data_IF_123403928468
#
_entry.id   IF_123403928468
#
_cell.length_a   1.000
_cell.length_b   1.000
_cell.length_c   1.000
_cell.angle_alpha   90.00
_cell.angle_beta   90.00
_cell.angle_gamma   90.00
#
_symmetry.space_group_name_H-M   'P 1'
#
loop_
_entity.id
_entity.type
_entity.pdbx_description
1 polymer ?
#
# COMPACT_ATOMS: atom_id res chain seq x y z
N UNK A 1 -25.01 -3.09 -16.02
CA UNK A 1 -23.79 -3.37 -15.33
C UNK A 1 -22.82 -2.42 -15.40
N UNK A 2 -22.76 -1.04 -14.87
CA UNK A 2 -21.21 0.22 -15.38
C UNK A 2 -19.72 -0.44 -15.40
N UNK A 3 -19.21 0.00 -16.38
CA UNK A 3 -17.62 -0.65 -15.87
C UNK A 3 -16.95 -0.27 -15.22
N UNK A 4 -17.31 0.70 -14.36
CA UNK A 4 -16.25 1.11 -13.00
C UNK A 4 -16.82 -0.36 -12.23
N UNK A 5 -18.12 -0.72 -12.43
CA UNK A 5 -18.94 -1.77 -10.72
C UNK A 5 -18.23 -3.31 -11.58
N UNK A 6 -17.76 -3.33 -12.73
CA UNK A 6 -16.91 -4.76 -13.24
C UNK A 6 -15.65 -4.67 -12.11
N UNK A 7 -15.01 -3.61 -12.87
CA UNK A 7 -13.86 -3.51 -12.41
C UNK A 7 -13.48 -3.37 -10.83
N UNK A 8 -14.68 -2.97 -9.97
CA UNK A 8 -14.57 -2.94 -8.41
C UNK A 8 -14.40 -4.50 -8.39
N UNK A 9 -15.94 -5.23 -9.27
CA UNK A 9 -15.66 -6.74 -7.94
C UNK A 9 -14.74 -7.22 -8.84
N UNK A 10 -13.94 -7.44 -10.02
CA UNK A 10 -12.54 -8.24 -10.78
C UNK A 10 -11.69 -7.51 -9.80
N UNK A 11 -11.25 -6.80 -9.33
CA UNK A 11 -10.22 -6.13 -7.84
C UNK A 11 -10.70 -7.02 -6.87
N UNK A 12 -11.62 -6.79 -6.46
CA UNK A 12 -12.43 -7.82 -4.96
C UNK A 12 -11.65 -9.46 -5.42
N UNK A 13 -12.48 -10.00 -6.43
CA UNK A 13 -11.62 -10.94 -6.59
C UNK A 13 -10.22 -11.33 -6.15
N UNK A 14 -9.65 -10.64 -7.19
CA UNK A 14 -7.92 -10.48 -6.94
C UNK A 14 -7.37 -10.38 -5.57
N UNK A 15 -8.18 -9.77 -5.25
CA UNK A 15 -8.04 -8.96 -3.43
C UNK A 15 -7.61 -10.64 -3.04
N UNK A 16 -9.30 -11.17 -2.86
CA UNK A 16 -9.36 -12.76 -2.14
C UNK A 16 -8.50 -13.65 -2.13
N UNK A 17 -8.26 -13.96 -3.91
CA UNK A 17 -7.30 -14.66 -4.23
C UNK A 17 -6.14 -14.53 -3.66
N UNK A 18 -5.44 -13.48 -3.60
CA UNK A 18 -4.13 -13.07 -3.14
C UNK A 18 -3.96 -13.46 -1.65
N UNK A 19 -5.02 -12.43 -0.88
CA UNK A 19 -5.35 -13.07 0.51
C UNK A 19 -5.10 -14.36 0.82
N UNK A 20 -6.10 -14.96 0.32
CA UNK A 20 -6.00 -16.45 -0.01
C UNK A 20 -4.40 -17.70 -0.03
N UNK A 21 -3.73 -16.82 -1.11
CA UNK A 21 -2.31 -17.34 -1.26
C UNK A 21 -1.76 -16.49 -0.21
N UNK A 22 -1.91 -15.69 0.23
CA UNK A 22 -1.32 -15.51 1.67
C UNK A 22 -1.51 -16.25 2.94
N UNK A 23 -2.49 -17.02 3.49
CA UNK A 23 -2.65 -17.63 4.10
C UNK A 23 -2.35 -19.01 4.30
N UNK A 24 -2.32 -19.34 2.73
CA UNK A 24 -1.35 -20.61 2.41
C UNK A 24 -0.11 -20.67 3.06
N UNK A 25 0.83 -19.51 2.03
CA UNK A 25 2.20 -19.12 2.26
C UNK A 25 2.28 -19.09 3.99
N UNK A 26 1.63 -19.03 4.96
CA UNK A 26 1.48 -18.57 6.29
C UNK A 26 0.88 -19.59 6.84
N UNK A 27 0.65 -20.71 6.15
CA UNK A 27 0.53 -22.06 6.54
C UNK A 27 1.33 -22.94 6.48
N UNK A 28 2.36 -23.01 5.47
CA UNK A 28 3.35 -23.65 5.16
C UNK A 28 4.61 -23.14 5.85
N UNK A 29 4.93 -21.74 6.19
CA UNK A 29 5.76 -21.56 6.41
C UNK A 29 5.93 -20.70 7.89
N UNK A 30 4.47 -20.34 8.53
CA UNK A 30 4.55 -19.50 9.80
C UNK A 30 4.55 -20.56 10.66
N UNK A 31 5.65 -19.91 11.73
CA UNK A 31 5.06 -21.18 12.79
C UNK A 31 4.59 -20.75 14.00
N UNK A 32 3.46 -21.67 15.10
CA UNK A 32 2.71 -21.24 15.32
C UNK A 32 2.20 -20.30 16.52
N UNK A 33 3.34 -19.46 16.92
CA UNK A 33 3.19 -17.98 16.96
C UNK A 33 3.35 -16.57 16.19
N UNK A 34 2.96 -17.11 15.06
CA UNK A 34 2.55 -16.50 14.06
C UNK A 34 0.57 -16.42 13.81
N UNK A 35 0.30 -17.68 14.54
CA UNK A 35 -1.05 -17.94 14.36
C UNK A 35 -2.08 -16.68 14.21
N UNK A 36 -1.45 -15.46 14.93
CA UNK A 36 -2.76 -14.22 14.42
C UNK A 36 -2.16 -13.85 12.96
N UNK A 37 -1.66 -14.36 11.93
CA UNK A 37 -1.69 -13.90 10.61
C UNK A 37 -2.43 -14.46 9.55
N UNK A 38 -3.12 -15.36 10.42
CA UNK A 38 -4.32 -15.94 9.76
C UNK A 38 -5.68 -15.62 9.92
N UNK A 39 -5.49 -15.12 11.18
CA UNK A 39 -6.63 -14.19 11.95
C UNK A 39 -6.71 -13.13 10.96
N UNK A 40 -5.72 -12.57 10.69
CA UNK A 40 -5.56 -11.01 10.29
C UNK A 40 -5.95 -11.42 8.63
N UNK A 41 -5.46 -12.08 8.56
CA UNK A 41 -6.03 -12.63 6.76
C UNK A 41 -7.15 -12.90 6.53
N UNK A 42 -7.90 -13.45 7.58
CA UNK A 42 -9.19 -13.52 7.30
C UNK A 42 -10.23 -12.54 7.66
N UNK A 43 -9.77 -11.49 8.55
CA UNK A 43 -9.89 -10.39 9.27
C UNK A 43 -10.13 -9.46 7.36
N UNK A 44 -9.10 -9.40 6.94
CA UNK A 44 -9.53 -8.63 5.67
C UNK A 44 -10.21 -9.02 4.64
N UNK A 45 -10.63 -10.34 4.36
CA UNK A 45 -11.24 -10.82 3.33
C UNK A 45 -12.97 -10.22 3.80
N UNK A 46 -12.83 -10.68 5.14
CA UNK A 46 -14.07 -10.24 6.08
C UNK A 46 -14.47 -8.83 5.51
N UNK A 47 -13.85 -8.22 5.76
CA UNK A 47 -13.65 -6.51 5.64
C UNK A 47 -13.90 -6.35 4.28
N UNK A 48 -12.77 -7.13 3.27
CA UNK A 48 -13.15 -6.67 1.94
C UNK A 48 -14.60 -6.80 1.58
N UNK A 49 -15.33 -8.29 1.77
CA UNK A 49 -16.32 -8.40 1.80
C UNK A 49 -17.40 -7.68 2.35
N UNK A 50 -17.63 -6.71 3.57
CA UNK A 50 -18.11 -6.11 4.26
C UNK A 50 -18.69 -4.78 3.42
N UNK A 51 -17.32 -4.34 2.33
CA UNK A 51 -17.03 -3.11 1.77
C UNK A 51 -17.84 -3.39 0.45
N UNK A 52 -17.49 -4.65 -0.61
CA UNK A 52 -18.64 -4.98 -1.35
C UNK A 52 -19.82 -4.99 -1.27
N UNK A 53 -20.46 -5.61 -0.08
CA UNK A 53 -22.00 -6.08 0.19
C UNK A 53 -22.12 -4.25 0.26
N UNK A 54 -21.57 -3.35 1.08
CA UNK A 54 -21.87 -2.31 1.19
C UNK A 54 -22.13 -1.28 0.04
N UNK A 55 -20.97 -1.88 -1.26
CA UNK A 55 -21.44 -0.87 -2.04
C UNK A 55 -22.21 -1.07 -2.90
N UNK A 56 -22.48 -2.48 -2.76
CA UNK A 56 -24.18 -3.26 -3.32
C UNK A 56 -25.14 -1.81 -2.84
N UNK A 57 -25.44 -2.20 -1.20
CA UNK A 57 -26.58 -1.69 -0.69
C UNK A 57 -26.60 0.05 -1.36
N UNK A 58 -25.70 0.46 -1.91
CA UNK A 58 -25.69 1.97 -1.76
C UNK A 58 -26.07 2.23 -3.23
N UNK A 59 -25.60 1.16 -3.59
CA UNK A 59 -25.55 0.84 -5.60
C UNK A 59 -27.45 0.67 -5.63
N UNK A 60 -28.32 0.05 -4.90
CA UNK A 60 -29.85 -0.71 -5.01
C UNK A 60 -29.91 0.77 -4.31
N UNK A 61 -29.61 1.33 -3.03
CA UNK A 61 -30.49 2.37 -2.70
C UNK A 61 -30.16 3.76 -4.36
N UNK A 62 -29.33 4.09 -4.78
CA UNK A 62 -29.78 5.27 -5.58
C UNK A 62 -30.45 4.66 -6.92
N UNK A 63 -30.32 3.30 -7.17
CA UNK A 63 -31.63 2.34 -8.15
C UNK A 63 -32.99 2.41 -7.86
N UNK A 64 -33.01 2.49 -6.16
CA UNK A 64 -34.49 2.99 -5.77
C UNK A 64 -34.73 4.62 -6.24
N UNK A 65 -34.02 5.19 -5.74
CA UNK A 65 -34.17 7.00 -5.83
C UNK A 65 -34.83 7.11 -7.09
N UNK A 66 -33.63 6.37 -8.47
CA UNK A 66 -33.53 6.46 -9.43
C UNK A 66 -35.65 5.82 -10.12
N UNK A 67 -36.02 5.48 -9.38
CA UNK A 67 -37.13 4.54 -9.70
C UNK A 67 -36.51 3.49 -10.58
N UNK A 68 -35.45 2.99 -11.13
CA UNK A 68 -34.93 2.15 -12.16
C UNK A 68 -35.48 0.71 -10.67
N UNK A 69 -35.20 0.50 -9.67
CA UNK A 69 -35.80 -0.72 -8.87
C UNK A 69 -37.00 -0.36 -8.28
N UNK A 70 -37.94 -1.41 -8.03
CA UNK A 70 -39.20 -1.05 -7.35
C UNK A 70 -38.19 -1.15 -5.88
N UNK A 71 -38.59 -0.58 -5.06
CA UNK A 71 -38.32 -0.78 -3.28
C UNK A 71 -38.75 -1.78 -3.30
N UNK A 72 -38.46 -3.20 -1.92
CA UNK A 72 -38.82 -4.32 -1.66
C UNK A 72 -40.04 -3.33 -0.59
N UNK A 73 -41.26 -4.39 -0.42
CA UNK A 73 -42.76 -4.15 0.20
C UNK A 73 -42.46 -3.88 1.37
N UNK A 74 -42.59 -2.98 1.78
CA UNK A 74 -42.69 -2.21 3.22
C UNK A 74 -41.46 -1.08 3.11
N UNK A 75 -40.43 -0.79 2.44
CA UNK A 75 -39.60 0.29 2.49
C UNK A 75 -39.93 1.47 1.06
N UNK A 76 -40.91 2.46 1.22
CA UNK A 76 -40.91 3.34 0.35
C UNK A 76 -40.02 4.67 0.29
N UNK A 77 -38.73 4.40 1.09
CA UNK A 77 -37.74 4.57 1.02
C UNK A 77 -36.39 4.35 0.72
N UNK A 78 -35.24 4.63 0.15
CA UNK A 78 -34.29 4.81 0.10
C UNK A 78 -33.34 4.46 1.18
N UNK A 79 -32.96 5.89 1.83
CA UNK A 79 -32.16 6.13 3.06
C UNK A 79 -31.75 5.28 3.73
N UNK A 80 -32.35 4.00 4.63
CA UNK A 80 -31.93 3.15 5.56
C UNK A 80 -31.30 2.52 4.80
N UNK A 81 -31.12 2.06 3.52
CA UNK A 81 -30.24 1.32 2.50
C UNK A 81 -29.13 1.97 2.58
N UNK A 82 -28.99 3.03 2.14
CA UNK A 82 -27.94 3.74 1.81
C UNK A 82 -27.22 4.24 3.12
N UNK A 83 -27.58 4.19 4.38
CA UNK A 83 -27.03 4.75 5.38
C UNK A 83 -26.41 3.30 5.87
N UNK A 84 -26.93 2.15 6.09
CA UNK A 84 -26.67 0.83 6.47
C UNK A 84 -25.51 0.87 5.58
N UNK A 85 -25.52 0.37 4.55
CA UNK A 85 -24.18 0.49 3.21
C UNK A 85 -23.00 1.33 3.41
N UNK A 86 -23.20 2.80 3.72
CA UNK A 86 -22.30 3.49 4.03
C UNK A 86 -21.51 3.54 4.93
N UNK A 87 -22.22 3.02 6.48
CA UNK A 87 -21.88 2.80 7.84
C UNK A 87 -21.14 1.08 7.54
N UNK A 88 -21.38 0.53 7.04
CA UNK A 88 -20.74 -0.67 6.75
C UNK A 88 -19.90 -0.66 5.85
N UNK A 89 -19.07 0.08 4.74
CA UNK A 89 -17.79 0.24 4.19
C UNK A 89 -17.04 1.10 4.91
N UNK A 90 -17.49 1.69 5.74
CA UNK A 90 -16.58 3.08 6.60
C UNK A 90 -16.18 1.74 8.26
N UNK A 91 -17.04 1.23 8.81
CA UNK A 91 -16.71 0.50 9.72
C UNK A 91 -15.41 -1.08 8.90
N UNK A 92 -15.73 -1.63 7.99
CA UNK A 92 -14.99 -2.37 7.31
C UNK A 92 -13.80 -1.69 6.94
N UNK A 93 -13.99 -0.20 6.17
CA UNK A 93 -12.38 0.31 5.99
C UNK A 93 -11.44 0.22 7.17
N UNK A 94 -12.30 0.81 8.17
CA UNK A 94 -11.34 1.35 9.39
C UNK A 94 -10.40 -0.10 9.55
N UNK A 95 -11.32 -0.85 10.17
CA UNK A 95 -10.81 -2.32 10.61
C UNK A 95 -10.14 -3.06 9.84
N UNK A 96 -9.64 -2.71 8.51
CA UNK A 96 -9.17 -2.90 7.27
C UNK A 96 -8.08 -2.35 7.46
N UNK A 97 -7.83 -1.50 7.60
CA UNK A 97 -7.04 -0.70 8.08
C UNK A 97 -5.85 -1.21 9.11
N UNK A 98 -6.83 -1.57 10.13
CA UNK A 98 -6.01 -1.94 11.74
C UNK A 98 -5.42 -3.11 11.30
N UNK A 99 -5.96 -4.38 10.50
CA UNK A 99 -5.52 -5.38 10.07
C UNK A 99 -4.47 -5.52 9.52
N UNK A 100 -4.57 -4.43 8.23
CA UNK A 100 -3.35 -4.34 7.33
C UNK A 100 -1.99 -4.17 8.12
N UNK A 101 -2.24 -3.09 9.25
CA UNK A 101 -0.68 -3.03 9.84
C UNK A 101 -0.55 -3.97 10.70
N UNK A 102 -1.26 -4.73 11.75
CA UNK A 102 -1.12 -5.90 12.13
C UNK A 102 -0.31 -6.69 11.52
N UNK A 103 -1.18 -7.13 10.10
CA UNK A 103 -0.11 -7.87 9.30
C UNK A 103 1.21 -7.44 9.04
N UNK A 104 1.16 -6.51 8.63
CA UNK A 104 2.64 -5.93 8.20
C UNK A 104 3.72 -5.41 9.76
N UNK A 105 3.23 -5.65 10.78
CA UNK A 105 4.12 -5.83 11.99
C UNK A 105 3.95 -6.79 12.13
N UNK A 106 3.50 -7.98 11.89
CA UNK A 106 4.00 -9.43 12.22
C UNK A 106 4.96 -10.05 11.22
N UNK A 107 4.67 -9.94 9.52
CA UNK A 107 5.28 -10.29 8.62
C UNK A 107 6.98 -9.75 8.75
N UNK A 108 6.80 -8.36 9.40
CA UNK A 108 8.44 -7.88 9.56
C UNK A 108 8.95 -8.65 10.79
N UNK A 109 8.33 -9.03 11.63
CA UNK A 109 9.02 -9.72 12.61
C UNK A 109 9.36 -10.87 12.45
N UNK A 110 8.87 -11.55 11.62
CA UNK A 110 8.96 -13.11 10.69
C UNK A 110 10.33 -12.95 10.08
N UNK A 111 10.38 -11.84 9.41
CA UNK A 111 11.28 -11.66 8.59
C UNK A 111 13.00 -10.72 9.28
N UNK A 112 12.81 -10.45 10.48
CA UNK A 112 13.61 -9.60 11.07
C UNK A 112 14.07 -10.86 11.80
N UNK A 113 12.99 -12.27 12.44
CA UNK A 113 13.38 -13.45 12.91
C UNK A 113 14.13 -14.39 12.27
N UNK A 114 14.50 -14.05 11.05
CA UNK A 114 15.01 -15.08 10.04
C UNK A 114 13.68 -16.65 10.13
N UNK A 115 12.49 -16.32 10.30
CA UNK A 115 12.26 -17.26 10.23
C UNK A 115 12.03 -18.14 8.42
N UNK A 116 11.84 -19.57 8.59
CA UNK A 116 12.34 -20.04 7.11
C UNK A 116 11.03 -20.19 6.45
N UNK A 117 11.22 -19.35 5.09
CA UNK A 117 10.04 -19.01 4.61
C UNK A 117 9.46 -17.91 4.73
N UNK A 118 9.98 -16.87 5.75
CA UNK A 118 9.54 -15.34 5.72
C UNK A 118 9.50 -14.88 4.62
N UNK A 119 10.25 -14.89 3.80
CA UNK A 119 10.64 -14.11 2.15
C UNK A 119 9.56 -14.67 1.39
N UNK A 120 8.98 -15.82 1.36
CA UNK A 120 7.40 -16.07 1.30
C UNK A 120 6.58 -15.87 1.16
N UNK A 121 6.57 -15.32 2.78
CA UNK A 121 5.03 -14.83 3.14
C UNK A 121 4.74 -13.72 2.88
N UNK A 122 6.35 -12.57 3.09
CA UNK A 122 6.75 -11.41 2.59
C UNK A 122 6.32 -10.77 1.21
N UNK A 123 6.54 -11.89 0.58
CA UNK A 123 5.80 -11.39 -1.13
C UNK A 123 4.58 -11.79 -1.46
N UNK A 124 4.13 -12.34 -0.92
CA UNK A 124 2.97 -12.79 -0.49
C UNK A 124 1.99 -11.49 -0.39
N UNK A 125 2.48 -11.62 1.00
CA UNK A 125 1.84 -10.18 1.56
C UNK A 125 2.14 -8.69 0.88
N UNK A 126 3.34 -8.39 0.24
CA UNK A 126 3.51 -7.21 -0.57
C UNK A 126 2.21 -7.52 -1.97
N UNK A 127 1.89 -8.58 -2.35
CA UNK A 127 0.82 -9.15 -3.42
C UNK A 127 -0.45 -8.41 -2.44
N UNK A 128 -0.62 -8.64 -1.74
CA UNK A 128 -2.12 -8.31 -0.75
C UNK A 128 -2.17 -6.55 -0.63
N UNK A 129 -0.82 -6.08 -0.19
CA UNK A 129 -0.52 -4.74 0.27
C UNK A 129 -1.07 -3.65 -1.11
N UNK A 130 -0.88 -4.03 -2.61
CA UNK A 130 -1.05 -3.56 -4.14
C UNK A 130 -2.45 -3.30 -4.46
N UNK A 131 -2.94 -5.38 -3.97
CA UNK A 131 -3.85 -5.75 -4.34
C UNK A 131 -5.13 -4.55 -3.77
N UNK A 132 -5.16 -4.51 -2.32
CA UNK A 132 -5.88 -3.68 -1.58
C UNK A 132 -5.91 -1.94 -2.38
N UNK A 133 -4.66 -1.60 -2.25
CA UNK A 133 -4.59 -0.23 -2.91
C UNK A 133 -5.36 0.59 -4.49
N UNK A 134 -5.13 -1.14 -5.10
CA UNK A 134 -6.28 -0.86 -6.51
C UNK A 134 -7.39 -0.80 -5.95
N UNK A 135 -7.80 -2.24 -5.51
CA UNK A 135 -9.51 -2.32 -4.86
C UNK A 135 -10.14 -0.89 -4.22
N UNK A 136 -9.15 -0.24 -3.08
CA UNK A 136 -9.84 0.69 -2.65
C UNK A 136 -9.97 1.74 -3.74
N UNK A 137 -8.70 1.47 -4.60
CA UNK A 137 -8.99 3.21 -5.51
C UNK A 137 -10.43 2.89 -6.16
N UNK A 138 -10.43 1.90 -6.71
CA UNK A 138 -12.22 1.56 -7.60
C UNK A 138 -12.94 1.45 -6.67
N UNK A 139 -13.31 0.94 -5.28
CA UNK A 139 -14.01 1.31 -4.22
C UNK A 139 -14.50 2.65 -4.48
N UNK A 140 -13.48 3.79 -4.05
CA UNK A 140 -13.37 5.13 -3.99
C UNK A 140 -14.27 5.96 -5.33
N UNK A 141 -13.74 5.67 -6.60
CA UNK A 141 -14.55 5.61 -7.75
C UNK A 141 -15.89 5.66 -7.93
N UNK A 142 -16.11 3.93 -7.70
CA UNK A 142 -17.03 3.67 -8.03
C UNK A 142 -18.62 4.36 -6.09
N UNK A 143 -18.11 4.73 -5.33
CA UNK A 143 -18.62 5.77 -4.36
C UNK A 143 -19.01 7.38 -5.38
N UNK A 144 -17.75 7.68 -5.76
CA UNK A 144 -18.43 8.95 -6.35
C UNK A 144 -19.08 9.25 -7.34
N UNK A 145 -19.33 7.64 -8.40
CA UNK A 145 -20.10 7.56 -9.28
C UNK A 145 -21.48 7.53 -8.79
N UNK A 146 -21.72 6.85 -7.54
CA UNK A 146 -22.86 6.90 -6.79
C UNK A 146 -23.44 8.25 -6.17
N UNK A 147 -22.54 8.58 -5.66
CA UNK A 147 -23.00 10.25 -5.33
C UNK A 147 -23.40 11.29 -6.04
N UNK A 148 -23.28 11.46 -7.35
CA UNK A 148 -24.03 11.95 -8.58
C UNK A 148 -25.29 11.81 -8.56
N UNK A 149 -25.81 13.45 -8.50
CA UNK A 149 -27.20 13.14 -8.48
C UNK A 149 -27.59 13.27 -6.68
N UNK A 150 -27.38 12.55 -5.81
CA UNK A 150 -27.76 12.75 -4.41
C UNK A 150 -27.85 13.69 -3.59
N UNK A 151 -28.43 13.85 -2.74
CA UNK A 151 -29.12 15.00 -1.83
C UNK A 151 -27.39 15.64 -1.23
N UNK A 152 -27.38 16.84 -0.77
CA UNK A 152 -26.10 16.92 -0.66
C UNK A 152 -26.03 16.20 1.24
N UNK A 153 -26.49 16.19 1.62
CA UNK A 153 -26.55 15.14 3.25
C UNK A 153 -25.88 14.08 2.90
N UNK A 154 -26.17 13.44 1.69
CA UNK A 154 -25.89 12.20 1.33
C UNK A 154 -25.25 11.55 0.70
N UNK A 155 -24.55 12.84 -0.07
CA UNK A 155 -23.41 13.13 -0.33
C UNK A 155 -22.19 13.74 0.40
N UNK A 156 -22.21 13.94 1.19
CA UNK A 156 -21.60 14.02 2.88
C UNK A 156 -21.23 12.72 3.91
N UNK A 157 -22.11 12.05 3.81
CA UNK A 157 -21.98 10.57 4.28
C UNK A 157 -21.44 9.37 3.75
N UNK A 158 -21.59 10.23 1.96
CA UNK A 158 -20.33 9.47 1.22
C UNK A 158 -19.38 9.88 0.68
N UNK A 159 -18.91 10.81 1.33
CA UNK A 159 -17.16 11.56 1.30
C UNK A 159 -16.92 10.89 2.77
N UNK A 160 -17.69 10.51 3.85
CA UNK A 160 -16.43 9.83 4.96
C UNK A 160 -16.41 8.79 4.41
N UNK A 161 -17.14 7.83 4.39
CA UNK A 161 -16.88 6.31 3.58
C UNK A 161 -15.78 6.47 2.84
N UNK A 162 -15.85 6.86 1.71
CA UNK A 162 -14.76 7.47 0.51
C UNK A 162 -13.29 8.27 1.66
N UNK A 163 -13.57 8.59 2.45
CA UNK A 163 -12.14 9.10 3.12
C UNK A 163 -12.03 7.82 4.44
N UNK A 164 -12.61 6.80 4.87
CA UNK A 164 -12.19 5.77 5.32
C UNK A 164 -11.72 4.72 4.28
N UNK A 165 -12.04 4.55 3.18
CA UNK A 165 -11.47 3.62 2.06
C UNK A 165 -10.14 4.40 1.56
N UNK A 166 -9.92 5.96 1.69
CA UNK A 166 -8.82 6.58 1.17
C UNK A 166 -7.51 6.20 2.88
N UNK A 167 -7.86 6.29 4.02
CA UNK A 167 -6.83 6.19 4.85
C UNK A 167 -7.02 4.13 4.74
N UNK A 168 -7.56 3.33 4.21
CA UNK A 168 -7.22 2.08 3.88
C UNK A 168 -6.06 1.68 2.85
N UNK A 169 -6.42 2.63 1.89
CA UNK A 169 -5.49 2.88 1.24
C UNK A 169 -3.68 3.22 1.27
N UNK A 170 -4.03 4.38 1.99
CA UNK A 170 -3.13 4.71 2.37
C UNK A 170 -2.05 4.30 3.53
N UNK A 171 -2.77 3.53 4.31
CA UNK A 171 -1.55 2.40 4.97
C UNK A 171 -1.06 1.12 4.39
N UNK A 172 -2.13 0.74 3.12
CA UNK A 172 -1.94 -0.33 2.48
C UNK A 172 0.05 0.06 1.83
N UNK A 173 -0.95 1.61 1.23
CA UNK A 173 0.55 2.27 0.64
C UNK A 173 1.97 2.38 1.43
N UNK A 174 1.51 2.70 2.47
CA UNK A 174 2.36 3.27 3.53
C UNK A 174 3.51 1.84 4.12
N UNK A 175 2.48 0.62 4.43
CA UNK A 175 3.40 -0.68 4.36
C UNK A 175 3.92 -1.22 3.39
N UNK A 176 3.86 -1.04 2.08
CA UNK A 176 4.15 -1.72 0.99
C UNK A 176 5.50 -0.47 0.58
N UNK A 177 5.47 0.65 1.00
CA UNK A 177 7.07 1.69 1.01
C UNK A 177 7.86 0.94 2.16
N UNK A 178 7.46 0.67 3.27
CA UNK A 178 8.01 0.22 4.39
C UNK A 178 8.83 -1.09 3.99
N UNK A 179 7.92 -2.00 3.05
CA UNK A 179 8.46 -3.28 2.76
C UNK A 179 9.81 -2.89 1.44
N UNK A 180 9.22 -2.32 0.75
CA UNK A 180 10.59 -1.87 -0.45
C UNK A 180 11.98 -1.25 -0.04
N UNK A 181 11.25 -0.13 1.06
CA UNK A 181 12.66 0.08 1.29
C UNK A 181 13.81 -1.07 2.47
N UNK A 182 13.31 -2.11 2.77
CA UNK A 182 14.18 -3.24 2.88
C UNK A 182 14.41 -3.60 2.07
N UNK A 183 13.66 -4.04 1.59
CA UNK A 183 14.28 -4.70 -0.20
C UNK A 183 15.44 -4.22 -0.78
N UNK A 184 15.14 -3.00 -1.05
CA UNK A 184 16.48 -2.39 -1.63
C UNK A 184 17.53 -1.80 -1.03
N UNK A 185 17.70 -2.34 0.73
CA UNK A 185 18.92 -2.16 1.06
C UNK A 185 19.53 -3.54 1.20
N UNK A 186 18.88 -4.71 0.31
CA UNK A 186 19.70 -6.00 0.08
C UNK A 186 20.26 -5.82 -1.05
N UNK A 187 21.03 -6.22 -1.06
CA UNK A 187 21.87 -6.61 -2.60
C UNK A 187 21.30 -7.84 -3.93
N UNK A 188 20.55 -8.48 -3.11
CA UNK A 188 20.13 -9.44 -3.77
C UNK A 188 19.02 -9.52 -4.08
N UNK A 189 17.87 -8.53 -3.72
CA UNK A 189 16.61 -8.36 -3.83
C UNK A 189 16.35 -6.87 -4.62
N UNK A 190 17.32 -5.82 -4.62
CA UNK A 190 16.96 -4.63 -4.00
C UNK A 190 16.29 -4.23 -5.70
N UNK A 191 16.94 -5.35 -7.12
CA UNK A 191 16.61 -4.74 -8.58
C UNK A 191 15.32 -4.98 -8.75
N UNK A 192 14.62 -5.80 -7.79
CA UNK A 192 13.23 -6.32 -8.17
C UNK A 192 12.31 -5.27 -7.17
N UNK A 193 12.96 -4.83 -5.95
CA UNK A 193 12.18 -3.55 -5.17
C UNK A 193 12.21 -2.09 -6.04
N UNK A 194 13.56 -1.99 -7.14
CA UNK A 194 14.08 -0.42 -7.29
C UNK A 194 12.39 0.04 -8.64
N UNK A 195 12.37 -0.93 -9.41
CA UNK A 195 11.26 -0.11 -10.39
C UNK A 195 9.58 0.43 -9.35
N UNK A 196 9.72 -0.62 -8.45
CA UNK A 196 8.83 -0.54 -7.66
C UNK A 196 8.42 0.90 -6.91
N UNK A 197 10.19 1.07 -6.55
CA UNK A 197 9.79 2.03 -5.54
C UNK A 197 9.99 3.65 -6.42
N UNK A 198 10.52 3.52 -7.61
CA UNK A 198 10.14 4.72 -8.48
C UNK A 198 8.66 5.11 -8.54
N UNK A 199 8.21 3.56 -9.11
CA UNK A 199 6.51 3.96 -9.38
C UNK A 199 5.84 4.40 -8.35
N UNK A 200 6.47 4.04 -7.15
CA UNK A 200 5.27 4.49 -5.91
C UNK A 200 6.23 6.15 -5.21
N UNK A 201 6.89 6.67 -6.13
CA UNK A 201 7.40 7.96 -5.98
C UNK A 201 8.49 8.32 -4.38
N UNK A 202 8.99 6.94 -4.17
CA UNK A 202 9.62 7.03 -2.87
C UNK A 202 10.80 7.97 -2.85
N UNK A 203 11.64 8.11 -3.60
CA UNK A 203 12.74 8.91 -4.35
C UNK A 203 12.40 10.31 -4.59
N UNK A 204 13.19 11.16 -3.77
CA UNK A 204 13.21 12.50 -4.02
C UNK A 204 14.01 12.59 -5.28
N UNK A 205 13.39 14.20 -5.72
CA UNK A 205 13.78 14.81 -6.91
C UNK A 205 15.17 15.00 -6.84
N UNK A 206 16.07 14.46 -8.29
CA UNK A 206 17.31 14.47 -8.19
C UNK A 206 18.35 15.87 -8.25
N UNK A 207 19.01 16.38 -7.80
CA UNK A 207 19.37 18.00 -7.85
C UNK A 207 21.31 17.85 -7.93
N UNK A 208 21.48 19.08 -7.85
CA UNK A 208 23.33 19.46 -8.50
C UNK A 208 23.81 18.79 -7.40
N UNK A 209 23.59 18.72 -5.83
CA UNK A 209 24.36 18.05 -4.98
C UNK A 209 23.33 17.57 -3.96
N UNK A 210 23.47 16.26 -3.48
CA UNK A 210 22.76 15.42 -2.26
C UNK A 210 24.22 14.67 -1.52
N UNK A 211 23.44 14.65 -0.31
CA UNK A 211 24.39 14.38 0.74
C UNK A 211 23.64 13.35 1.31
N UNK A 212 24.91 11.79 2.02
CA UNK A 212 23.79 11.04 2.33
C UNK A 212 24.68 9.56 2.56
N UNK A 213 23.80 8.71 3.27
CA UNK A 213 24.42 7.20 3.40
C UNK A 213 23.90 6.00 2.56
N UNK A 214 25.12 5.72 1.29
CA UNK A 214 24.51 4.50 0.90
C UNK A 214 23.62 3.08 1.84
N UNK A 215 22.98 3.27 0.95
CA UNK A 215 22.10 2.48 1.65
C UNK A 215 22.50 1.17 0.58
N UNK A 216 22.58 0.71 -0.81
CA UNK A 216 22.84 -0.31 -1.70
C UNK A 216 23.11 0.44 -3.19
N UNK A 217 23.88 -0.27 -3.83
CA UNK A 217 24.17 -0.41 -5.42
C UNK A 217 23.57 -0.97 -6.22
N UNK A 218 22.59 -0.59 -6.87
CA UNK A 218 21.82 -1.40 -7.74
C UNK A 218 21.93 -1.33 -9.31
N UNK A 219 22.52 -2.10 -10.07
CA UNK A 219 23.02 -1.50 -11.37
C UNK A 219 24.05 -0.22 -11.47
N UNK A 220 23.34 0.69 -12.01
CA UNK A 220 23.97 2.05 -12.15
C UNK A 220 23.12 3.37 -11.09
N UNK A 221 22.45 2.79 -10.24
CA UNK A 221 21.82 3.69 -9.08
C UNK A 221 22.34 3.38 -7.69
N UNK A 222 22.52 4.66 -7.25
CA UNK A 222 23.36 4.27 -6.07
C UNK A 222 21.99 5.10 -5.40
N UNK A 223 21.80 4.19 -4.12
CA UNK A 223 20.58 4.01 -3.36
C UNK A 223 20.64 4.66 -2.12
N UNK A 224 20.66 5.70 -1.41
CA UNK A 224 20.79 6.58 -0.36
C UNK A 224 20.05 7.46 0.42
N UNK A 225 20.31 6.95 1.84
CA UNK A 225 19.09 8.24 2.73
C UNK A 225 20.27 9.48 3.07
N UNK A 226 19.71 10.00 2.86
CA UNK A 226 19.55 11.73 3.24
C UNK A 226 19.53 11.68 4.96
N UNK A 227 20.16 13.09 5.37
CA UNK A 227 19.99 13.46 6.97
C UNK A 227 18.46 13.92 7.38
N UNK A 228 17.53 14.15 6.13
CA UNK A 228 16.09 14.21 6.53
C UNK A 228 15.26 13.14 6.11
N UNK A 229 16.35 11.93 6.13
CA UNK A 229 15.36 10.34 5.93
C UNK A 229 14.61 10.41 4.56
N UNK A 230 14.93 11.06 3.78
CA UNK A 230 14.47 10.91 2.11
C UNK A 230 15.70 9.63 1.54
N UNK A 231 14.75 8.84 0.82
CA UNK A 231 15.85 8.10 -0.02
C UNK A 231 15.85 9.10 -1.81
N UNK A 232 16.73 8.56 -1.92
CA UNK A 232 17.48 8.67 -3.43
C UNK A 232 18.03 7.77 -4.36
N UNK A 233 17.99 7.89 -5.51
CA UNK A 233 18.08 7.38 -6.08
C UNK A 233 18.38 8.06 -7.39
N UNK A 234 20.16 7.93 -7.81
CA UNK A 234 21.21 8.54 -8.41
C UNK A 234 21.79 7.77 -9.60
N UNK A 235 21.68 7.79 -10.28
CA UNK A 235 22.37 7.55 -11.53
C UNK A 235 24.14 7.83 -11.61
N UNK A 236 24.63 6.33 -11.10
CA UNK A 236 26.20 6.33 -11.65
C UNK A 236 27.28 5.73 -12.51
N UNK A 237 27.99 5.87 -12.89
CA UNK A 237 29.09 5.15 -13.35
C UNK A 237 29.48 3.54 -13.37
N UNK A 238 29.54 2.66 -14.03
CA UNK A 238 29.57 1.76 -13.76
C UNK A 238 30.89 1.08 -13.07
N UNK A 239 31.85 2.06 -12.52
CA UNK A 239 33.05 2.23 -11.74
C UNK A 239 33.00 2.76 -10.86
N UNK A 240 31.80 2.92 -9.84
CA UNK A 240 31.03 3.00 -8.85
C UNK A 240 31.80 2.91 -7.73
N UNK A 241 32.75 2.54 -6.65
CA UNK A 241 33.24 2.09 -5.67
C UNK A 241 32.58 2.19 -4.75
N UNK A 242 32.07 3.02 -4.17
CA UNK A 242 31.31 3.21 -2.81
C UNK A 242 30.54 1.78 -2.49
N UNK A 243 30.35 1.49 -1.28
CA UNK A 243 29.44 0.54 -0.49
C UNK A 243 28.06 1.27 0.25
N UNK A 244 27.34 0.15 0.91
CA UNK A 244 26.56 0.07 1.57
C UNK A 244 27.08 0.65 3.08
N UNK A 245 26.41 1.60 3.47
CA UNK A 245 27.24 2.43 4.79
C UNK A 245 28.12 3.40 4.41
N UNK A 246 28.73 3.75 3.34
CA UNK A 246 29.69 4.68 2.93
C UNK A 246 29.05 6.18 3.26
N UNK A 247 29.05 7.04 3.94
CA UNK A 247 28.66 8.33 4.06
C UNK A 247 29.17 9.40 1.84
N UNK A 248 28.21 9.77 1.48
CA UNK A 248 29.12 10.34 0.63
C UNK A 248 28.64 12.17 0.34
N UNK A 249 29.20 12.77 -0.53
CA UNK A 249 28.46 14.00 -1.04
C UNK A 249 28.96 13.57 -2.48
N UNK A 250 27.54 13.36 -2.81
CA UNK A 250 27.72 13.20 -4.36
C UNK A 250 26.75 14.47 -5.28
N UNK A 251 27.53 14.89 -6.35
CA UNK A 251 27.74 15.87 -7.01
C UNK A 251 27.17 15.48 -8.83
N UNK A 252 26.86 16.01 -9.38
CA UNK A 252 25.42 15.76 -10.71
C UNK A 252 27.27 16.30 -11.52
N UNK A 253 27.37 15.65 -12.54
CA UNK A 253 28.97 15.88 -13.14
C UNK A 253 28.23 16.65 -14.61
N UNK A 254 26.79 16.68 -14.92
CA UNK A 254 26.19 17.40 -16.13
C UNK A 254 26.19 16.54 -17.11
N UNK A 255 26.50 14.97 -17.16
CA UNK A 255 26.85 13.73 -18.21
C UNK A 255 25.56 13.25 -17.93
N UNK A 256 24.86 13.63 -16.92
CA UNK A 256 23.58 12.34 -16.46
C UNK A 256 24.29 11.37 -15.48
N UNK A 257 25.06 11.43 -14.77
CA UNK A 257 25.25 10.67 -13.76
C UNK A 257 26.30 11.19 -12.58
N UNK A 258 26.11 10.62 -11.44
CA UNK A 258 27.17 11.43 -10.16
C UNK A 258 27.97 10.97 -9.92
N UNK A 259 29.43 11.64 -9.27
CA UNK A 259 30.19 11.17 -8.52
C UNK A 259 30.21 11.24 -7.44
N UNK A 260 30.69 10.21 -6.95
CA UNK A 260 30.38 10.56 -5.14
C UNK A 260 32.10 10.68 -4.41
N UNK A 261 32.31 11.61 -4.00
CA UNK A 261 33.25 11.76 -2.34
C UNK A 261 32.78 11.37 -1.35
N UNK A 262 33.75 10.53 -0.35
CA UNK A 262 33.69 10.18 0.89
C UNK A 262 33.53 11.83 1.85
N UNK A 263 32.47 11.91 2.14
CA UNK A 263 32.00 12.83 3.44
C UNK A 263 33.00 12.57 4.55
N UNK A 264 34.53 13.44 4.43
CA UNK A 264 35.71 13.36 5.78
C UNK A 264 34.85 14.87 6.75
N UNK A 265 34.18 13.42 7.64
CA UNK A 265 33.87 13.55 8.84
C UNK A 265 35.40 13.95 9.68
N UNK A 266 35.52 15.76 9.47
CA UNK A 266 36.31 16.35 10.59
C UNK A 266 36.22 15.35 11.75
N UNK A 267 36.74 14.57 12.30
CA UNK A 267 36.70 14.32 14.20
C UNK A 267 37.43 15.43 14.58
N UNK A 268 36.88 16.56 15.05
CA UNK A 268 37.25 17.72 15.87
C UNK A 268 36.14 17.64 16.97
N UNK A 269 36.43 17.96 17.88
CA UNK A 269 37.16 17.37 18.88
C UNK A 269 37.03 16.88 20.29
N UNK A 270 38.14 16.37 20.60
CA UNK A 270 38.47 15.84 22.32
C UNK A 270 37.35 16.71 23.38
N UNK A 271 36.24 15.70 23.45
CA UNK A 271 36.22 16.64 25.15
C UNK A 271 35.71 14.87 25.83
#
# INVERSE_FOLDING_TARGET
MNTTEKEFHAAHYDLNALVKAFEEHVKAHGEPRHGQLIDLAQGIKKDAKNIATGMASVGEAKAIQAGEIAPAQGQANHKPLLTAGLSRIQMAAKSLAVNLAGASKQVRTMMKDKVPGAEHVGKAWDNVLDATSHYMTLGMKRLTGLAQGMDPEDRYAVGFASGHLQSAQDVALEQRKRGLYQTLKSPRFGEFALPDAHRLGMFAPCKAVHRGTVLNVIGLEAIMKNAKGQLLALPVTPGFQFKAGDNLVMKDRGDGFYAGKRQLMERGMER
#
